data_IF_632648777596
#
_entry.id   IF_632648777596
#
_cell.length_a   1.000
_cell.length_b   1.000
_cell.length_c   1.000
_cell.angle_alpha   90.00
_cell.angle_beta   90.00
_cell.angle_gamma   90.00
#
_symmetry.space_group_name_H-M   'P 1'
#
loop_
_entity.id
_entity.type
_entity.pdbx_description
1 polymer ?
#
# COMPACT_ATOMS: atom_id res chain seq x y z
N UNK A 1 -4.90 23.06 7.51
CA UNK A 1 -5.93 22.55 8.94
C UNK A 1 -5.33 21.75 9.43
N UNK A 2 -5.11 20.77 10.80
CA UNK A 2 -4.15 20.33 11.44
C UNK A 2 -5.25 18.88 11.40
N UNK A 3 -6.12 19.18 11.13
CA UNK A 3 -6.87 17.24 10.77
C UNK A 3 -6.31 16.71 9.95
N UNK A 4 -6.46 17.70 8.60
CA UNK A 4 -6.01 16.97 7.63
C UNK A 4 -4.43 16.20 7.28
N UNK A 5 -3.71 17.06 8.09
CA UNK A 5 -2.41 16.58 8.29
C UNK A 5 -2.25 15.61 9.32
N UNK A 6 -3.09 15.72 9.83
CA UNK A 6 -3.38 14.38 10.82
C UNK A 6 -3.75 13.10 10.11
N UNK A 7 -4.81 12.89 8.98
CA UNK A 7 -5.32 12.50 7.88
C UNK A 7 -4.74 11.59 7.48
N UNK A 8 -3.65 12.51 6.56
CA UNK A 8 -3.41 11.98 5.07
C UNK A 8 -1.89 11.77 5.84
N UNK A 9 -1.46 12.10 7.22
CA UNK A 9 -0.04 11.37 7.81
C UNK A 9 -0.54 9.96 8.07
N UNK A 10 -1.77 9.85 8.71
CA UNK A 10 -2.02 8.64 8.95
C UNK A 10 -2.04 7.21 7.58
N UNK A 11 -3.18 8.20 6.58
CA UNK A 11 -3.34 7.72 5.23
C UNK A 11 -1.99 7.17 4.74
N UNK A 12 -0.85 7.99 4.69
CA UNK A 12 0.29 7.84 4.00
C UNK A 12 1.09 6.73 4.60
N UNK A 13 1.05 6.94 6.32
CA UNK A 13 1.70 5.84 7.04
C UNK A 13 1.15 4.35 6.69
N UNK A 14 -0.45 4.39 6.85
CA UNK A 14 -0.84 2.88 6.49
C UNK A 14 -0.82 2.34 4.81
N UNK A 15 -0.65 3.83 4.01
CA UNK A 15 -0.49 3.02 2.83
C UNK A 15 0.88 2.43 2.57
N UNK A 16 2.03 3.19 2.99
CA UNK A 16 3.73 2.56 3.21
C UNK A 16 3.29 1.61 3.33
N UNK A 17 3.33 1.19 4.80
CA UNK A 17 3.25 -0.26 5.42
C UNK A 17 2.26 -1.18 4.68
N UNK A 18 1.17 -1.38 3.88
CA UNK A 18 0.65 -2.21 3.45
C UNK A 18 0.93 -2.38 1.58
N UNK A 19 1.52 -1.50 1.75
CA UNK A 19 2.47 -1.65 -0.15
C UNK A 19 4.01 -2.41 -0.05
N UNK A 20 4.40 -2.05 1.29
CA UNK A 20 5.30 -3.16 1.90
C UNK A 20 5.45 -4.18 1.86
N UNK A 21 3.96 -4.91 2.64
CA UNK A 21 3.97 -6.04 3.02
C UNK A 21 3.75 -6.57 1.37
N UNK A 22 2.57 -6.35 0.61
CA UNK A 22 2.57 -6.72 -0.42
C UNK A 22 3.50 -7.15 -1.42
N UNK A 23 4.16 -6.01 -1.81
CA UNK A 23 5.64 -6.16 -2.82
C UNK A 23 6.29 -6.89 -2.07
N UNK A 24 7.00 -7.18 -0.54
CA UNK A 24 7.40 -8.31 -0.01
C UNK A 24 6.32 -9.92 -0.58
N UNK A 25 5.43 -10.16 -0.23
CA UNK A 25 4.80 -10.67 -0.68
C UNK A 25 4.52 -11.12 -2.27
N UNK A 26 4.60 -10.19 -2.92
CA UNK A 26 4.33 -11.01 -4.72
C UNK A 26 6.29 -11.10 -4.82
N UNK A 27 6.82 -10.33 -4.05
CA UNK A 27 8.21 -10.84 -4.19
C UNK A 27 8.74 -12.19 -3.75
N UNK A 28 8.17 -12.86 -2.98
CA UNK A 28 8.25 -14.22 -2.05
C UNK A 28 7.79 -15.00 -3.09
N UNK A 29 6.93 -14.90 -4.07
CA UNK A 29 5.92 -15.78 -4.78
C UNK A 29 7.05 -15.91 -6.31
N UNK A 30 7.27 -14.69 -6.58
CA UNK A 30 8.37 -14.58 -7.67
C UNK A 30 9.41 -15.33 -7.62
N UNK A 31 10.21 -15.03 -6.53
CA UNK A 31 11.26 -15.99 -6.30
C UNK A 31 11.92 -17.16 -6.34
N UNK A 32 10.37 -17.52 -5.57
CA UNK A 32 10.21 -19.15 -5.79
C UNK A 32 9.93 -19.56 -7.24
N UNK A 33 9.30 -18.61 -8.47
CA UNK A 33 8.98 -19.05 -10.05
C UNK A 33 10.84 -19.20 -10.43
N UNK A 34 11.23 -17.58 -10.06
CA UNK A 34 12.59 -17.73 -11.32
C UNK A 34 13.38 -18.29 -10.53
N UNK A 35 13.50 -18.96 -9.01
CA UNK A 35 14.60 -20.15 -8.66
C UNK A 35 14.27 -21.74 -9.39
N UNK A 36 13.00 -21.70 -9.74
CA UNK A 36 12.92 -22.74 -10.78
C UNK A 36 13.37 -23.02 -11.74
N UNK A 37 13.15 -21.89 -12.67
CA UNK A 37 13.42 -21.34 -14.20
C UNK A 37 14.91 -21.33 -14.28
N UNK A 38 15.83 -21.22 -12.76
CA UNK A 38 17.15 -20.97 -13.06
C UNK A 38 17.38 -22.44 -12.89
N UNK A 39 16.91 -23.12 -11.86
CA UNK A 39 17.02 -24.31 -11.93
C UNK A 39 17.07 -25.49 -13.30
N UNK A 40 15.74 -24.88 -14.19
CA UNK A 40 15.91 -25.90 -15.66
C UNK A 40 16.74 -24.83 -16.51
N UNK A 41 17.66 -24.38 -16.10
CA UNK A 41 18.63 -24.03 -16.92
C UNK A 41 18.54 -23.00 -17.80
N UNK A 42 17.30 -22.36 -17.64
CA UNK A 42 16.61 -21.39 -18.86
C UNK A 42 16.98 -19.75 -18.04
N UNK A 43 17.65 -19.81 -17.13
CA UNK A 43 18.03 -17.96 -16.77
C UNK A 43 19.19 -18.28 -15.69
N UNK A 44 20.17 -17.40 -16.18
CA UNK A 44 21.49 -16.92 -15.56
C UNK A 44 21.41 -16.15 -13.89
N UNK A 45 22.09 -16.97 -13.03
CA UNK A 45 21.40 -16.99 -11.54
C UNK A 45 21.67 -15.50 -11.26
N UNK A 46 23.12 -14.89 -11.83
CA UNK A 46 23.57 -13.73 -11.89
C UNK A 46 22.59 -12.34 -12.47
N UNK A 47 21.52 -12.87 -13.69
CA UNK A 47 20.60 -12.03 -13.95
C UNK A 47 19.76 -11.77 -13.28
N UNK A 48 18.91 -12.47 -12.36
CA UNK A 48 18.07 -12.96 -11.74
C UNK A 48 18.08 -11.79 -10.66
N UNK A 49 18.79 -10.78 -10.19
CA UNK A 49 18.58 -9.91 -9.74
C UNK A 49 18.21 -8.59 -10.30
N UNK A 50 18.70 -8.46 -11.53
CA UNK A 50 18.60 -7.73 -12.35
C UNK A 50 17.19 -6.90 -13.04
N UNK A 51 16.59 -8.32 -13.41
CA UNK A 51 15.37 -8.86 -13.75
C UNK A 51 14.28 -8.31 -12.51
N UNK A 52 14.25 -8.95 -11.22
CA UNK A 52 13.77 -8.47 -10.31
C UNK A 52 14.14 -7.17 -10.13
N UNK A 53 15.04 -5.95 -9.99
CA UNK A 53 14.56 -5.07 -10.06
C UNK A 53 14.31 -4.11 -11.25
N UNK A 54 14.20 -4.71 -12.68
CA UNK A 54 13.82 -4.18 -13.72
C UNK A 54 11.83 -4.38 -13.62
N UNK A 55 11.43 -5.26 -12.85
CA UNK A 55 9.94 -5.69 -12.33
C UNK A 55 9.51 -5.31 -11.74
N UNK A 56 10.32 -4.69 -10.23
CA UNK A 56 9.47 -3.55 -9.48
C UNK A 56 9.18 -2.65 -9.77
N UNK A 57 9.39 -1.66 -10.53
CA UNK A 57 8.05 -0.46 -11.16
C UNK A 57 6.84 -1.18 -11.85
N UNK A 58 6.97 -1.91 -12.39
CA UNK A 58 5.64 -2.80 -13.38
C UNK A 58 4.79 -3.57 -11.74
N UNK A 59 5.27 -3.65 -10.63
CA UNK A 59 5.01 -4.14 -9.56
C UNK A 59 4.20 -2.69 -9.00
N UNK A 60 4.99 -1.99 -8.69
CA UNK A 60 4.54 -0.98 -7.74
C UNK A 60 3.31 -0.32 -8.64
N UNK A 61 3.46 -0.23 -9.64
CA UNK A 61 2.14 0.46 -10.41
C UNK A 61 0.41 -0.34 -10.35
N UNK A 62 0.38 -1.47 -9.92
CA UNK A 62 -0.21 -2.38 -9.07
C UNK A 62 -0.61 -2.42 -8.11
N UNK A 63 0.15 -2.09 -7.38
CA UNK A 63 0.44 -2.27 -5.81
C UNK A 63 0.22 -0.78 -5.13
N UNK A 64 0.71 0.40 -5.91
CA UNK A 64 0.33 1.31 -5.47
C UNK A 64 -1.50 1.68 -5.27
N UNK A 65 -2.26 1.78 -6.18
CA UNK A 65 -3.55 1.27 -6.22
C UNK A 65 -4.13 0.78 -5.45
N UNK A 66 -4.13 -0.59 -5.19
CA UNK A 66 -4.38 -1.12 -4.48
C UNK A 66 -4.26 -1.22 -2.62
N UNK A 67 -2.90 -0.98 -2.53
CA UNK A 67 -2.52 0.03 -1.22
C UNK A 67 -2.95 0.91 -1.01
N UNK A 68 -3.06 2.38 -1.86
CA UNK A 68 -3.99 3.26 -1.34
C UNK A 68 -5.25 2.84 -0.90
N UNK A 69 -6.16 1.73 -1.63
CA UNK A 69 -7.25 1.57 -1.39
C UNK A 69 -7.55 0.68 0.37
N UNK A 70 -6.51 -0.20 0.13
CA UNK A 70 -6.36 -1.10 1.97
C UNK A 70 -6.16 -0.09 2.74
N UNK A 71 -4.74 0.79 2.39
CA UNK A 71 -4.67 2.46 3.22
C UNK A 71 -5.38 2.96 3.92
N UNK A 72 -6.61 3.79 3.21
CA UNK A 72 -7.47 4.35 3.50
C UNK A 72 -8.78 3.18 4.11
N UNK A 73 -9.36 2.44 3.70
CA UNK A 73 -9.57 1.33 4.67
C UNK A 73 -9.41 1.33 5.85
N UNK A 74 -7.88 0.77 6.14
CA UNK A 74 -7.63 0.64 7.59
C UNK A 74 -7.52 1.92 8.03
N UNK A 75 -6.85 3.00 7.63
CA UNK A 75 -7.17 4.02 8.28
C UNK A 75 -8.47 4.80 8.87
N UNK A 76 -9.23 4.96 7.73
CA UNK A 76 -10.97 4.72 8.05
C UNK A 76 -11.35 4.02 8.84
N UNK A 77 -11.13 2.59 9.14
CA UNK A 77 -11.11 1.99 10.36
C UNK A 77 -10.59 2.16 11.38
N UNK A 78 -9.64 2.52 11.51
CA UNK A 78 -9.04 2.83 13.28
C UNK A 78 -9.73 4.42 13.46
N UNK A 79 -10.05 5.32 12.44
CA UNK A 79 -10.66 6.45 12.98
C UNK A 79 -12.27 6.48 13.25
N UNK A 80 -13.07 5.50 12.98
CA UNK A 80 -14.45 4.66 13.30
C UNK A 80 -14.49 4.27 14.02
N UNK A 81 -13.32 2.87 14.55
CA UNK A 81 -13.38 2.55 15.64
C UNK A 81 -12.86 3.16 17.49
N UNK A 82 -11.76 4.10 17.17
CA UNK A 82 -11.51 5.17 17.89
C UNK A 82 -12.68 6.65 18.30
N UNK A 83 -13.86 6.20 17.60
CA UNK A 83 -14.76 7.22 17.46
C UNK A 83 -14.20 8.68 17.17
N UNK A 84 -13.45 8.69 16.54
CA UNK A 84 -12.48 10.07 16.42
C UNK A 84 -13.37 10.68 15.21
N UNK A 85 -13.73 10.02 14.28
CA UNK A 85 -14.62 10.16 12.88
C UNK A 85 -16.17 10.61 13.32
N UNK A 86 -16.62 10.18 14.62
CA UNK A 86 -17.98 10.38 15.75
C UNK A 86 -17.97 11.36 15.90
N UNK A 87 -16.94 11.71 16.72
CA UNK A 87 -16.24 13.21 17.11
C UNK A 87 -16.28 14.73 15.87
N UNK A 88 -15.90 14.11 14.93
CA UNK A 88 -15.92 15.01 14.14
C UNK A 88 -16.96 15.31 13.34
N UNK A 89 -17.87 14.64 13.03
CA UNK A 89 -19.37 14.28 12.83
C UNK A 89 -19.95 15.70 13.65
N UNK A 90 -20.00 15.47 15.51
CA UNK A 90 -20.73 15.64 16.07
C UNK A 90 -20.63 17.21 16.16
N UNK A 91 -19.37 17.70 15.75
CA UNK A 91 -18.47 19.29 15.83
C UNK A 91 -18.60 19.66 14.75
N UNK A 92 -19.50 19.64 13.38
CA UNK A 92 -19.83 20.15 12.27
C UNK A 92 -18.93 20.06 11.51
N UNK A 93 -17.94 18.95 11.38
CA UNK A 93 -16.77 18.67 10.02
C UNK A 93 -18.00 17.61 9.00
N UNK A 94 -18.53 18.32 7.72
CA UNK A 94 -18.80 17.43 7.00
C UNK A 94 -18.22 16.34 6.61
N UNK A 95 -18.48 15.08 6.40
CA UNK A 95 -18.29 14.56 5.77
C UNK A 95 -18.22 14.30 4.12
N UNK A 96 -18.79 15.56 3.78
CA UNK A 96 -18.33 15.23 2.30
C UNK A 96 -16.88 16.62 2.06
N UNK A 97 -16.64 17.34 3.01
CA UNK A 97 -15.16 17.71 2.69
C UNK A 97 -13.98 16.63 3.69
N UNK A 98 -14.47 15.49 4.08
CA UNK A 98 -13.60 14.32 4.10
C UNK A 98 -13.16 13.36 2.78
N UNK A 99 -14.47 13.23 1.71
CA UNK A 99 -14.54 12.56 0.78
C UNK A 99 -13.77 13.40 -0.31
N UNK A 100 -13.97 14.72 -0.24
CA UNK A 100 -13.74 15.66 -1.36
C UNK A 100 -11.94 15.64 -1.42
N UNK A 101 -11.19 15.10 -0.38
CA UNK A 101 -9.74 14.94 -0.14
C UNK A 101 -9.02 14.11 0.03
N UNK A 102 -10.00 12.97 0.04
CA UNK A 102 -9.49 11.31 -0.40
C UNK A 102 -9.75 11.01 -1.58
#
# INVERSE_FOLDING_TARGET
MIVFRYLSREVLLTLSAVSAVLLVFIMSGRFIKYLAQAASGALDPGVLFLIMGFRLPGFLQVILPLGLFLGILMAYGRLYLESEMTVLAATGMSQQRLLAIT
#
